data_IF_374407496976
#
_entry.id   IF_374407496976
#
_cell.length_a   1.000
_cell.length_b   1.000
_cell.length_c   1.000
_cell.angle_alpha   90.00
_cell.angle_beta   90.00
_cell.angle_gamma   90.00
#
_symmetry.space_group_name_H-M   'P 1'
#
loop_
_entity.id
_entity.type
_entity.pdbx_description
1 polymer ?
#
# COMPACT_ATOMS: atom_id res chain seq x y z
N UNK A 1 31.46 -6.13 -21.47
CA UNK A 1 30.78 -6.89 -20.77
C UNK A 1 29.35 -7.61 -21.90
N UNK A 2 29.07 -8.48 -22.27
CA UNK A 2 28.01 -9.18 -22.69
C UNK A 2 26.52 -8.80 -21.59
N UNK A 3 25.73 -8.35 -22.44
CA UNK A 3 24.44 -8.12 -21.86
C UNK A 3 23.60 -9.36 -22.11
N UNK A 4 23.24 -10.20 -20.72
CA UNK A 4 23.11 -11.39 -20.97
C UNK A 4 21.80 -10.60 -21.78
N UNK A 5 21.30 -12.13 -22.83
CA UNK A 5 19.88 -11.61 -22.96
C UNK A 5 18.45 -11.93 -22.04
N UNK A 6 17.61 -11.29 -22.09
CA UNK A 6 16.39 -11.14 -20.96
C UNK A 6 15.74 -12.82 -21.23
N UNK A 7 15.32 -13.59 -19.72
CA UNK A 7 14.58 -14.39 -20.27
C UNK A 7 13.50 -14.83 -21.50
N UNK A 8 13.27 -15.57 -22.21
CA UNK A 8 11.94 -15.69 -23.01
C UNK A 8 10.97 -16.00 -22.19
N UNK A 9 10.02 -14.54 -22.24
CA UNK A 9 9.09 -14.93 -21.52
C UNK A 9 8.02 -16.04 -22.28
N UNK A 10 7.56 -16.53 -21.92
CA UNK A 10 6.06 -17.62 -22.37
C UNK A 10 5.45 -16.52 -22.82
N UNK A 11 5.09 -16.30 -24.23
CA UNK A 11 3.71 -15.32 -24.56
C UNK A 11 2.56 -15.97 -24.59
N UNK A 12 1.76 -15.84 -23.69
CA UNK A 12 0.22 -16.57 -23.55
C UNK A 12 -0.48 -15.60 -24.61
N UNK A 13 -1.27 -16.24 -25.30
CA UNK A 13 -1.96 -15.86 -26.48
C UNK A 13 -2.80 -14.54 -26.15
N UNK A 14 -2.37 -13.57 -26.72
CA UNK A 14 -2.96 -12.13 -26.57
C UNK A 14 -4.46 -12.63 -26.27
N UNK A 15 -4.93 -12.39 -25.60
CA UNK A 15 -6.37 -12.22 -25.17
C UNK A 15 -6.53 -11.05 -25.50
N UNK A 16 -7.33 -10.84 -27.27
CA UNK A 16 -7.86 -9.65 -27.52
C UNK A 16 -8.39 -8.90 -26.19
N UNK A 17 -7.99 -7.36 -26.12
CA UNK A 17 -8.32 -6.53 -25.14
C UNK A 17 -9.34 -6.10 -25.34
N UNK A 18 -10.54 -6.90 -24.58
CA UNK A 18 -11.73 -6.56 -24.43
C UNK A 18 -12.40 -5.93 -23.20
N UNK A 19 -13.23 -4.73 -23.38
CA UNK A 19 -13.06 -4.15 -22.36
C UNK A 19 -13.77 -4.69 -21.52
N UNK A 20 -13.00 -5.12 -20.08
CA UNK A 20 -13.41 -5.66 -19.03
C UNK A 20 -15.12 -5.75 -18.77
N UNK A 21 -15.10 -7.16 -18.98
CA UNK A 21 -16.69 -7.40 -19.17
C UNK A 21 -17.85 -6.97 -17.53
N UNK A 22 -18.85 -6.40 -18.27
CA UNK A 22 -19.42 -5.77 -16.80
C UNK A 22 -19.48 -6.23 -15.49
N UNK A 23 -19.47 -7.64 -16.09
CA UNK A 23 -19.88 -8.55 -14.76
C UNK A 23 -18.44 -8.33 -13.89
N UNK A 24 -17.06 -8.36 -14.67
CA UNK A 24 -15.79 -8.06 -14.24
C UNK A 24 -15.79 -6.90 -13.00
N UNK A 25 -16.56 -5.72 -13.63
CA UNK A 25 -16.29 -4.51 -12.96
C UNK A 25 -17.25 -4.74 -11.81
N UNK A 26 -18.54 -5.63 -11.78
CA UNK A 26 -19.24 -5.18 -11.22
C UNK A 26 -19.09 -6.03 -9.85
N UNK A 27 -18.25 -7.83 -10.08
CA UNK A 27 -17.91 -7.96 -8.77
C UNK A 27 -16.65 -7.48 -8.03
N UNK A 28 -15.79 -6.59 -8.99
CA UNK A 28 -14.82 -5.94 -7.89
C UNK A 28 -15.36 -4.66 -7.53
N UNK A 29 -16.49 -4.15 -7.83
CA UNK A 29 -17.28 -3.00 -6.68
C UNK A 29 -17.75 -3.30 -5.57
N UNK A 30 -18.82 -4.65 -6.23
CA UNK A 30 -19.12 -5.27 -4.89
C UNK A 30 -17.60 -5.67 -3.51
N UNK A 31 -16.72 -6.52 -4.39
CA UNK A 31 -15.28 -6.47 -3.30
C UNK A 31 -15.22 -5.49 -2.28
N UNK A 32 -14.62 -4.54 -3.15
CA UNK A 32 -14.02 -3.11 -2.38
C UNK A 32 -15.59 -2.85 -1.42
N UNK A 33 -17.01 -2.47 -2.02
CA UNK A 33 -17.84 -2.30 -0.74
C UNK A 33 -17.66 -3.01 0.24
N UNK A 34 -17.43 -4.61 -0.03
CA UNK A 34 -17.91 -5.89 0.94
C UNK A 34 -16.82 -4.89 1.67
N UNK A 35 -15.29 -5.25 1.72
CA UNK A 35 -14.31 -4.76 2.55
C UNK A 35 -14.51 -3.26 3.33
N UNK A 36 -15.42 -2.37 2.63
CA UNK A 36 -15.37 -1.15 3.63
C UNK A 36 -16.66 -1.52 4.58
N UNK A 37 -17.60 -2.28 4.15
CA UNK A 37 -18.23 -2.62 5.14
C UNK A 37 -17.81 -3.50 6.10
N UNK A 38 -17.00 -4.78 5.68
CA UNK A 38 -16.10 -4.97 7.38
C UNK A 38 -15.64 -4.30 7.69
N UNK A 39 -14.50 -3.38 7.26
CA UNK A 39 -14.03 -2.27 8.09
C UNK A 39 -15.17 -1.42 8.94
N UNK A 40 -16.66 -0.95 8.58
CA UNK A 40 -17.32 -0.42 9.28
C UNK A 40 -18.07 -1.53 10.02
N UNK A 41 -17.98 -2.53 10.17
CA UNK A 41 -18.69 -3.58 10.62
C UNK A 41 -17.43 -3.44 12.32
N UNK A 42 -16.16 -4.06 11.88
CA UNK A 42 -15.29 -3.78 13.11
C UNK A 42 -14.89 -2.54 13.63
N UNK A 43 -15.12 -1.69 13.31
CA UNK A 43 -15.23 -0.35 14.32
C UNK A 43 -16.06 -0.23 15.11
N UNK A 44 -17.47 -0.54 14.67
CA UNK A 44 -18.65 -1.08 14.91
C UNK A 44 -18.78 -1.66 16.45
N UNK A 45 -18.10 -3.13 16.25
CA UNK A 45 -18.03 -4.11 17.10
C UNK A 45 -17.02 -3.38 18.37
N UNK A 46 -15.70 -2.87 17.95
CA UNK A 46 -15.16 -2.15 19.15
C UNK A 46 -15.86 -1.19 19.61
N UNK A 47 -16.53 -0.60 18.97
CA UNK A 47 -17.23 0.80 19.68
C UNK A 47 -18.70 0.15 20.61
N UNK A 48 -18.57 -0.97 20.50
CA UNK A 48 -19.63 -1.28 21.75
C UNK A 48 -18.85 -2.04 22.40
N UNK A 49 -17.88 -3.36 22.24
CA UNK A 49 -17.60 -3.91 23.70
C UNK A 49 -15.95 -3.50 24.14
N UNK A 50 -15.32 -2.48 23.64
CA UNK A 50 -14.19 -1.73 24.15
C UNK A 50 -12.67 -2.77 23.59
N UNK A 51 -13.14 -3.70 22.76
CA UNK A 51 -12.07 -4.50 22.71
C UNK A 51 -12.34 -4.75 20.94
N UNK A 52 -11.27 -5.63 20.53
CA UNK A 52 -11.36 -6.12 19.48
C UNK A 52 -9.90 -7.00 18.73
N UNK A 53 -10.37 -7.29 17.52
CA UNK A 53 -8.91 -8.09 16.93
C UNK A 53 -8.23 -6.61 16.31
N UNK A 54 -6.97 -6.97 15.78
CA UNK A 54 -6.03 -5.83 16.27
C UNK A 54 -6.36 -4.81 14.55
N UNK A 55 -6.20 -4.10 13.97
CA UNK A 55 -6.48 -3.72 12.51
C UNK A 55 -5.58 -4.75 12.12
N UNK A 56 -6.65 -4.87 10.58
CA UNK A 56 -6.10 -5.86 9.64
C UNK A 56 -5.58 -5.03 8.28
N UNK A 57 -4.87 -3.89 8.74
CA UNK A 57 -4.50 -2.91 7.69
C UNK A 57 -2.74 -3.07 7.83
N UNK A 58 -1.87 -2.87 6.61
CA UNK A 58 -0.57 -3.63 6.57
C UNK A 58 0.21 -2.31 7.19
N UNK A 59 -0.24 -0.79 7.48
CA UNK A 59 0.36 -0.10 8.33
C UNK A 59 1.07 -0.27 9.76
N UNK A 60 0.13 -1.13 10.20
CA UNK A 60 0.68 -2.13 11.58
C UNK A 60 1.54 -3.46 11.97
N UNK A 61 2.10 -3.56 10.57
CA UNK A 61 3.30 -4.50 10.50
C UNK A 61 4.35 -3.76 10.83
N UNK A 62 4.38 -2.27 10.78
CA UNK A 62 5.26 -1.51 11.52
C UNK A 62 5.97 -2.02 12.97
N UNK A 63 4.58 -2.14 13.52
CA UNK A 63 3.93 -1.98 15.18
C UNK A 63 5.39 -3.40 15.32
N UNK A 64 5.47 -4.96 14.90
CA UNK A 64 6.05 -5.30 14.78
C UNK A 64 7.68 -5.70 14.54
N UNK A 65 7.98 -4.72 13.47
CA UNK A 65 9.34 -4.60 13.14
C UNK A 65 9.94 -3.35 14.40
N UNK A 66 8.96 -2.59 14.79
CA UNK A 66 9.63 -1.57 15.84
C UNK A 66 9.52 -1.79 17.52
N UNK A 67 8.44 -2.60 18.12
CA UNK A 67 7.98 -3.06 18.97
C UNK A 67 7.79 -4.12 19.34
N UNK A 68 7.68 -5.53 18.34
CA UNK A 68 7.55 -6.66 18.51
C UNK A 68 6.52 -7.26 18.40
N UNK A 69 5.48 -6.47 18.13
CA UNK A 69 3.84 -6.39 18.33
C UNK A 69 2.88 -7.49 17.12
N UNK A 70 2.91 -7.98 17.47
CA UNK A 70 2.52 -8.93 16.41
C UNK A 70 1.19 -9.18 16.14
N UNK A 71 0.77 -8.16 15.36
CA UNK A 71 -0.29 -7.84 15.20
C UNK A 71 -1.30 -8.62 13.62
N UNK A 72 -2.63 -8.36 13.73
CA UNK A 72 -2.90 -8.93 12.53
C UNK A 72 -2.72 -8.24 11.51
N UNK A 73 -2.38 -7.09 11.44
CA UNK A 73 -1.46 -6.23 10.52
C UNK A 73 -0.39 -6.94 10.22
N UNK A 74 0.27 -7.62 10.45
CA UNK A 74 1.60 -8.37 9.91
C UNK A 74 1.22 -9.52 9.03
N UNK A 75 0.40 -9.92 9.91
CA UNK A 75 -0.61 -11.70 8.83
C UNK A 75 -0.83 -11.32 7.59
N UNK A 76 -1.87 -10.14 7.75
CA UNK A 76 -2.79 -9.47 6.32
C UNK A 76 -1.24 -9.23 5.59
N UNK A 77 0.04 -8.57 5.80
CA UNK A 77 0.84 -7.73 5.31
C UNK A 77 2.33 -8.70 4.59
N UNK A 78 2.15 -10.07 5.56
CA UNK A 78 2.82 -11.24 4.83
C UNK A 78 1.70 -11.80 3.84
N UNK A 79 0.14 -12.13 3.60
CA UNK A 79 -0.44 -12.83 3.01
C UNK A 79 -0.64 -11.85 1.58
N UNK A 80 -0.31 -10.72 2.05
CA UNK A 80 -0.25 -9.43 0.69
C UNK A 80 0.91 -9.63 -0.42
N UNK A 81 2.35 -10.08 0.22
CA UNK A 81 3.79 -10.48 -0.05
C UNK A 81 3.34 -11.97 -1.11
N UNK A 82 2.92 -12.77 -0.19
CA UNK A 82 2.58 -13.67 -1.01
C UNK A 82 1.87 -13.80 -2.39
N UNK A 83 0.22 -13.38 -1.87
CA UNK A 83 -0.33 -13.36 -3.25
C UNK A 83 0.05 -12.27 -4.27
N UNK A 84 1.38 -11.29 -3.64
CA UNK A 84 1.70 -10.49 -5.09
C UNK A 84 2.93 -10.93 -5.67
N UNK A 85 3.86 -12.16 -5.21
CA UNK A 85 4.33 -12.72 -5.28
C UNK A 85 3.78 -14.02 -6.75
N UNK A 86 2.45 -14.14 -6.41
CA UNK A 86 1.44 -15.56 -6.98
C UNK A 86 0.88 -14.90 -8.42
N UNK A 87 0.53 -13.69 -8.08
CA UNK A 87 -0.98 -13.08 -8.72
C UNK A 87 -0.14 -11.24 -8.66
N UNK A 88 0.35 -10.85 -8.34
CA UNK A 88 1.04 -9.71 -8.65
C UNK A 88 -0.11 -8.55 -7.84
N UNK A 89 0.24 -7.27 -7.87
CA UNK A 89 -0.96 -6.65 -7.49
C UNK A 89 -2.36 -6.77 -7.54
N UNK A 90 -2.64 -7.93 -7.74
CA UNK A 90 -3.98 -8.39 -7.09
C UNK A 90 -4.86 -7.71 -6.51
N UNK A 91 -3.85 -7.68 -4.82
CA UNK A 91 -4.74 -7.20 -3.94
C UNK A 91 -5.16 -5.86 -3.70
N UNK A 92 -3.91 -4.70 -4.31
CA UNK A 92 -4.00 -3.49 -4.51
C UNK A 92 -5.27 -2.79 -5.69
N UNK A 93 -5.61 -3.92 -6.09
CA UNK A 93 -6.49 -4.03 -7.40
C UNK A 93 -8.20 -4.08 -6.64
N UNK A 94 -8.07 -4.92 -5.75
CA UNK A 94 -9.32 -5.91 -5.47
C UNK A 94 -9.87 -5.89 -3.89
N UNK A 95 -9.07 -5.31 -2.65
CA UNK A 95 -8.80 -5.41 -1.70
C UNK A 95 -8.71 -3.98 -0.89
N UNK A 96 -8.03 -2.94 -1.83
CA UNK A 96 -7.10 -1.98 -0.66
C UNK A 96 -8.15 -1.16 -0.66
N UNK A 97 -8.28 -0.30 0.47
CA UNK A 97 -9.62 0.31 0.65
C UNK A 97 -9.07 1.66 0.24
N UNK A 98 -7.42 2.62 0.48
CA UNK A 98 -6.97 3.31 -0.28
C UNK A 98 -7.42 3.34 -2.11
N UNK A 99 -7.21 2.48 -2.78
CA UNK A 99 -7.50 2.36 -3.73
C UNK A 99 -8.59 2.26 -4.59
N UNK A 100 -9.67 2.12 -3.38
CA UNK A 100 -11.21 2.45 -3.73
C UNK A 100 -11.31 3.48 -3.34
N UNK A 101 -10.73 4.37 -2.58
CA UNK A 101 -11.39 5.70 -2.15
C UNK A 101 -10.65 6.46 -3.29
N UNK A 102 -9.70 6.26 -3.79
CA UNK A 102 -8.79 6.60 -4.67
C UNK A 102 -10.01 6.50 -6.51
N UNK A 103 -10.20 5.46 -6.64
CA UNK A 103 -11.21 5.15 -7.61
C UNK A 103 -12.46 5.77 -7.05
N UNK A 104 -13.28 6.18 -6.17
CA UNK A 104 -14.25 6.90 -6.30
C UNK A 104 -13.92 8.36 -6.06
N UNK A 105 -13.37 8.56 -5.84
CA UNK A 105 -12.77 10.12 -5.74
C UNK A 105 -12.32 10.52 -7.05
N UNK A 106 -11.60 9.58 -8.35
CA UNK A 106 -11.81 9.91 -9.73
C UNK A 106 -12.84 9.60 -10.27
N UNK A 107 -13.85 9.10 -9.58
CA UNK A 107 -15.53 8.98 -10.21
C UNK A 107 -16.08 10.29 -10.21
N UNK A 108 -15.64 10.51 -8.96
CA UNK A 108 -16.93 11.79 -8.40
C UNK A 108 -15.97 13.34 -9.35
N UNK A 109 -14.68 13.20 -9.22
CA UNK A 109 -14.20 14.03 -10.22
C UNK A 109 -14.19 14.39 -11.61
N UNK A 110 -15.06 13.07 -12.00
CA UNK A 110 -15.28 12.83 -13.81
C UNK A 110 -16.74 13.34 -14.13
N UNK A 111 -17.20 13.02 -12.42
CA UNK A 111 -18.57 13.71 -12.45
C UNK A 111 -18.67 15.22 -12.35
N UNK A 112 -18.14 15.59 -12.32
CA UNK A 112 -17.73 17.43 -12.31
C UNK A 112 -16.95 18.17 -13.03
N UNK A 113 -17.24 16.54 -13.99
CA UNK A 113 -16.24 17.15 -15.41
C UNK A 113 -14.67 17.32 -15.34
N UNK A 114 -14.15 17.57 -14.57
CA UNK A 114 -12.85 17.04 -14.63
C UNK A 114 -12.13 15.87 -14.33
N UNK A 115 -11.02 15.65 -15.75
CA UNK A 115 -10.07 14.38 -15.44
C UNK A 115 -8.56 15.13 -15.76
N UNK A 116 -8.30 14.67 -14.72
CA UNK A 116 -6.81 14.93 -14.32
C UNK A 116 -6.14 14.46 -15.21
N UNK A 117 -4.96 14.82 -15.49
CA UNK A 117 -4.00 14.20 -16.69
C UNK A 117 -3.03 13.57 -16.00
N UNK A 118 -2.78 12.20 -16.79
CA UNK A 118 -1.87 11.67 -16.27
C UNK A 118 -0.78 12.31 -16.05
N UNK A 119 -0.11 12.31 -14.76
CA UNK A 119 1.20 12.67 -13.91
C UNK A 119 1.92 11.52 -14.69
N UNK A 120 3.10 12.02 -15.17
CA UNK A 120 4.79 10.96 -15.09
C UNK A 120 5.63 11.92 -14.78
N UNK A 121 6.17 11.04 -13.55
CA UNK A 121 7.58 11.85 -13.34
C UNK A 121 8.26 10.83 -12.83
N UNK A 122 9.57 10.51 -13.46
CA UNK A 122 10.44 9.44 -13.33
C UNK A 122 10.69 9.34 -12.05
N UNK A 123 11.39 10.38 -11.24
CA UNK A 123 12.04 10.34 -9.52
C UNK A 123 10.71 10.86 -9.02
N UNK A 124 9.71 10.73 -9.23
CA UNK A 124 8.78 10.05 -8.40
C UNK A 124 8.23 8.93 -8.22
N UNK A 125 8.42 8.33 -9.15
CA UNK A 125 8.38 6.67 -8.79
C UNK A 125 9.46 5.84 -8.18
N UNK A 126 10.62 6.31 -7.84
CA UNK A 126 10.89 5.93 -6.64
C UNK A 126 10.70 6.42 -5.46
N UNK A 127 9.67 7.20 -4.96
CA UNK A 127 9.33 7.73 -3.97
C UNK A 127 8.54 6.25 -2.61
N UNK A 128 7.63 5.78 -3.72
CA UNK A 128 7.01 4.81 -2.80
C UNK A 128 8.57 3.72 -2.12
N UNK A 129 9.50 3.35 -3.18
CA UNK A 129 10.36 2.68 -2.18
C UNK A 129 11.49 3.29 -1.33
N UNK A 130 12.05 4.51 -1.55
CA UNK A 130 12.28 5.49 -0.42
C UNK A 130 11.44 5.39 0.82
N UNK A 131 10.25 5.94 0.53
CA UNK A 131 9.37 5.22 1.90
C UNK A 131 9.20 3.91 2.63
N UNK A 132 9.19 2.92 1.78
CA UNK A 132 9.37 1.95 1.99
C UNK A 132 10.87 1.30 2.97
N UNK A 133 11.74 1.88 2.16
CA UNK A 133 12.80 1.54 2.95
C UNK A 133 13.27 2.42 4.27
N UNK A 134 12.60 3.67 4.47
CA UNK A 134 12.50 4.29 5.52
C UNK A 134 11.60 3.90 6.47
N UNK A 135 10.08 3.36 6.16
CA UNK A 135 9.57 2.50 7.22
C UNK A 135 9.69 1.27 7.52
N UNK A 136 10.32 0.30 6.70
CA UNK A 136 10.17 -0.81 7.00
C UNK A 136 11.92 -1.36 7.70
N UNK A 137 12.94 -0.45 7.07
CA UNK A 137 14.38 -0.67 6.81
C UNK A 137 14.73 0.02 8.32
N UNK A 138 14.68 1.26 8.11
CA UNK A 138 15.15 2.37 8.84
C UNK A 138 14.91 1.74 10.53
N UNK A 139 14.21 1.59 10.76
CA UNK A 139 13.97 1.19 12.28
C UNK A 139 14.74 0.23 12.66
N UNK A 140 14.56 -1.19 12.07
CA UNK A 140 15.61 -2.34 12.27
C UNK A 140 17.14 -2.03 12.12
N UNK A 141 17.27 -1.14 11.03
CA UNK A 141 19.11 -0.32 11.00
C UNK A 141 19.30 0.63 12.16
N UNK A 142 18.52 1.55 12.48
CA UNK A 142 18.81 2.50 12.97
C UNK A 142 18.98 2.00 14.57
N UNK A 143 18.29 0.74 15.11
CA UNK A 143 18.18 0.04 16.38
C UNK A 143 19.10 -0.84 16.64
N UNK A 144 19.40 -2.34 15.52
CA UNK A 144 20.54 -2.95 15.12
C UNK A 144 22.48 -2.29 15.03
N UNK A 145 21.70 -1.42 14.54
CA UNK A 145 23.54 -1.39 13.46
C UNK A 145 23.74 0.17 14.31
N UNK A 146 23.20 1.36 13.93
CA UNK A 146 23.35 2.69 14.16
C UNK A 146 23.75 2.87 15.55
N UNK A 147 22.15 2.58 16.18
CA UNK A 147 22.43 2.80 18.05
C UNK A 147 23.64 2.70 19.03
N UNK A 148 24.19 0.90 18.38
CA UNK A 148 25.10 0.67 19.67
C UNK A 148 26.47 1.10 18.95
N UNK A 149 26.82 1.49 17.45
CA UNK A 149 27.52 1.77 17.14
C UNK A 149 27.81 3.22 17.82
N UNK A 150 27.01 4.45 17.62
CA UNK A 150 26.87 5.74 18.45
C UNK A 150 27.27 5.30 19.42
N UNK A 151 26.26 3.95 20.44
CA UNK A 151 26.79 4.08 21.84
C UNK A 151 28.20 4.23 22.15
N UNK A 152 29.20 3.48 21.60
CA UNK A 152 30.26 3.13 21.40
C UNK A 152 31.28 4.36 21.07
N UNK A 153 31.02 5.07 19.59
CA UNK A 153 31.66 6.12 19.37
C UNK A 153 31.71 7.28 19.82
N UNK A 154 29.77 7.24 19.55
CA UNK A 154 29.96 9.07 20.34
C UNK A 154 28.19 9.11 21.19
N UNK A 155 28.54 8.81 22.27
CA UNK A 155 27.34 8.60 23.26
C UNK A 155 26.19 9.63 23.47
N UNK A 156 27.04 10.95 22.94
CA UNK A 156 26.16 12.15 23.23
C UNK A 156 25.24 12.69 21.42
N UNK A 157 25.30 12.12 20.73
CA UNK A 157 24.86 11.83 19.32
C UNK A 157 23.74 10.52 19.59
N UNK A 158 23.44 10.34 20.26
CA UNK A 158 22.25 9.21 20.69
C UNK A 158 21.23 9.84 20.79
N UNK A 159 21.54 10.97 21.49
CA UNK A 159 20.58 11.95 21.78
C UNK A 159 19.56 12.31 20.70
N UNK A 160 20.14 12.93 19.88
CA UNK A 160 19.30 13.28 18.50
C UNK A 160 19.05 12.37 17.85
N UNK A 161 18.99 10.92 17.55
CA UNK A 161 18.11 9.86 16.88
C UNK A 161 17.28 9.20 17.96
N UNK A 162 17.13 9.83 19.15
CA UNK A 162 15.58 9.88 20.01
C UNK A 162 15.93 8.96 20.71
N UNK A 163 14.43 8.28 21.82
CA UNK A 163 15.14 6.96 22.85
C UNK A 163 15.07 5.70 21.84
N UNK A 164 16.41 5.13 22.34
CA UNK A 164 17.13 3.58 22.02
C UNK A 164 15.74 2.54 22.72
N UNK A 165 15.71 2.05 22.34
CA UNK A 165 15.18 0.80 22.88
C UNK A 165 15.45 -0.62 22.16
N UNK A 166 16.30 -1.75 23.21
CA UNK A 166 16.39 -3.12 22.63
C UNK A 166 15.09 -3.76 21.86
N UNK A 167 15.12 -4.47 21.09
CA UNK A 167 13.74 -5.57 20.48
C UNK A 167 13.48 -5.90 22.06
N UNK A 168 12.13 -5.85 22.30
CA UNK A 168 11.63 -6.71 23.36
C UNK A 168 11.09 -8.23 23.71
N UNK A 169 11.25 -8.58 22.20
CA UNK A 169 11.01 -9.65 22.01
C UNK A 169 9.74 -9.73 21.05
N UNK A 170 9.31 -10.44 20.37
CA UNK A 170 7.62 -11.15 20.25
C UNK A 170 7.03 -11.06 21.41
N UNK A 171 5.57 -10.34 20.87
CA UNK A 171 5.01 -10.21 22.41
C UNK A 171 3.59 -10.56 20.93
N UNK A 172 2.48 -10.91 21.61
CA UNK A 172 0.92 -11.16 20.74
C UNK A 172 -0.03 -9.83 21.35
N UNK A 173 -0.06 -9.32 20.33
CA UNK A 173 -1.01 -8.08 19.77
C UNK A 173 -2.29 -8.08 19.05
N UNK A 174 -2.58 -9.69 18.84
CA UNK A 174 -3.44 -9.98 17.85
C UNK A 174 -4.94 -9.39 18.12
N UNK A 175 -4.99 -9.58 19.52
CA UNK A 175 -5.92 -8.48 19.95
C UNK A 175 -5.95 -7.39 21.04
N UNK A 176 -6.98 -6.26 20.79
CA UNK A 176 -6.64 -4.72 20.92
C UNK A 176 -7.64 -4.21 21.36
N UNK A 177 -7.43 -3.07 22.86
CA UNK A 177 -8.55 -2.55 23.12
C UNK A 177 -8.34 -1.51 22.70
N UNK A 178 -6.84 -0.35 22.28
CA UNK A 178 -7.00 0.51 21.53
C UNK A 178 -6.41 0.59 20.04
N UNK A 179 -7.68 -0.29 19.50
CA UNK A 179 -8.12 -0.47 18.07
C UNK A 179 -8.05 0.78 16.84
N UNK A 180 -8.46 2.19 17.35
CA UNK A 180 -8.47 3.19 16.17
C UNK A 180 -7.96 4.65 17.08
N UNK A 181 -6.95 4.90 16.49
CA UNK A 181 -6.46 5.92 16.61
C UNK A 181 -6.47 7.25 15.66
N UNK A 182 -7.38 6.90 14.84
CA UNK A 182 -7.84 7.78 13.93
C UNK A 182 -9.49 8.15 13.64
N UNK A 183 -10.02 7.23 13.15
CA UNK A 183 -12.07 8.01 13.26
C UNK A 183 -12.42 6.57 13.99
N UNK A 184 -13.30 7.14 15.21
CA UNK A 184 -13.79 8.36 14.96
C UNK A 184 -13.03 9.61 16.08
N UNK A 185 -11.45 9.39 16.56
CA UNK A 185 -11.63 10.04 18.03
C UNK A 185 -10.36 10.81 17.59
N UNK A 186 -9.92 10.94 16.80
CA UNK A 186 -8.71 11.74 15.91
C UNK A 186 -9.08 12.44 14.18
N UNK A 187 -10.64 12.67 14.17
CA UNK A 187 -11.06 12.53 12.92
C UNK A 187 -10.36 14.18 12.08
N UNK A 188 -10.12 15.11 13.14
CA UNK A 188 -9.38 16.52 12.91
C UNK A 188 -7.64 15.59 11.71
N UNK A 189 -7.68 14.99 12.21
CA UNK A 189 -6.30 14.51 11.63
C UNK A 189 -6.67 13.39 10.13
N UNK A 190 -7.58 12.30 10.08
CA UNK A 190 -7.77 11.40 9.67
C UNK A 190 -8.95 12.21 8.49
N UNK A 191 -10.19 13.00 8.34
CA UNK A 191 -10.75 13.96 7.53
C UNK A 191 -9.36 14.33 6.50
N UNK A 192 -8.36 15.46 6.78
CA UNK A 192 -7.83 15.78 5.90
C UNK A 192 -6.25 14.53 5.41
N UNK A 193 -6.15 13.75 6.02
CA UNK A 193 -4.91 12.71 5.27
C UNK A 193 -6.09 12.43 4.29
N UNK A 194 -7.61 12.04 4.32
CA UNK A 194 -8.41 11.27 3.12
C UNK A 194 -8.36 12.51 2.32
N UNK A 195 -8.83 13.35 2.93
CA UNK A 195 -8.57 14.47 1.66
C UNK A 195 -7.89 14.77 0.75
N UNK A 196 -6.34 14.58 1.59
CA UNK A 196 -4.76 15.20 0.36
C UNK A 196 -4.92 13.96 0.05
N UNK A 197 -5.17 12.05 0.31
CA UNK A 197 -4.63 11.31 0.03
C UNK A 197 -5.79 10.57 -1.24
N UNK A 198 -6.88 10.81 -1.05
CA UNK A 198 -8.00 10.59 -1.80
C UNK A 198 -8.07 12.12 -2.88
N UNK A 199 -8.78 13.01 -2.84
CA UNK A 199 -9.16 13.98 -3.25
C UNK A 199 -7.70 15.35 -4.56
N UNK A 200 -6.87 15.33 -3.57
CA UNK A 200 -5.77 16.29 -3.85
C UNK A 200 -5.10 15.21 -4.38
N UNK A 201 -4.41 13.74 -3.91
CA UNK A 201 -3.69 13.37 -4.57
C UNK A 201 -4.18 12.96 -6.27
N UNK A 202 -5.37 12.77 -6.47
CA UNK A 202 -6.20 12.45 -7.74
C UNK A 202 -6.12 13.81 -8.92
N UNK A 203 -6.87 14.76 -8.02
CA UNK A 203 -6.68 15.81 -8.50
C UNK A 203 -5.82 16.22 -9.40
N UNK A 204 -4.51 16.41 -8.83
CA UNK A 204 -2.97 16.85 -9.09
C UNK A 204 -2.61 16.10 -10.17
N UNK A 205 -1.98 14.42 -9.42
CA UNK A 205 -1.34 14.05 -9.71
C UNK A 205 -1.64 12.58 -11.04
N UNK A 206 -3.58 12.50 -10.93
CA UNK A 206 -3.85 11.56 -11.58
C UNK A 206 -4.87 10.31 -10.64
N UNK A 207 -5.35 9.44 -11.64
CA UNK A 207 -5.73 8.26 -10.86
C UNK A 207 -4.56 7.85 -10.18
N UNK A 208 -5.48 7.33 -9.03
CA UNK A 208 -4.32 5.86 -8.48
C UNK A 208 -2.61 6.69 -8.07
N UNK A 209 -2.78 8.10 -8.13
CA UNK A 209 -1.51 8.50 -7.93
C UNK A 209 -0.44 8.34 -6.43
N UNK A 210 -1.73 9.00 -5.14
CA UNK A 210 -0.78 7.62 -3.75
C UNK A 210 -0.13 6.30 -4.31
N UNK A 211 -1.03 5.64 -4.83
CA UNK A 211 -0.70 4.11 -5.13
C UNK A 211 0.30 4.02 -5.98
N UNK A 212 0.49 4.98 -6.93
CA UNK A 212 1.97 5.13 -7.52
C UNK A 212 3.19 5.64 -7.00
N UNK A 213 3.18 7.09 -6.34
CA UNK A 213 3.95 7.90 -5.71
C UNK A 213 3.99 7.97 -4.51
N UNK A 214 3.17 7.54 -3.58
CA UNK A 214 3.03 7.61 -2.14
C UNK A 214 3.14 6.58 -0.78
N UNK A 215 2.62 5.22 -1.90
CA UNK A 215 2.45 4.14 -1.03
C UNK A 215 3.65 3.64 -1.39
N UNK A 216 4.57 3.46 0.59
CA UNK A 216 5.62 2.39 0.91
C UNK A 216 4.77 1.30 0.65
N UNK A 217 3.98 0.45 0.58
CA UNK A 217 3.42 -0.54 0.52
C UNK A 217 3.47 -1.21 -1.24
N UNK A 218 3.40 -0.56 -1.84
CA UNK A 218 3.73 -0.30 -3.21
C UNK A 218 5.37 -0.16 -3.33
N UNK A 219 5.89 0.18 -3.12
CA UNK A 219 7.69 0.18 -2.58
C UNK A 219 7.72 -1.76 -2.66
N UNK A 220 7.60 -2.39 -1.65
CA UNK A 220 7.94 -3.54 -1.13
C UNK A 220 6.83 -4.31 -1.98
N UNK A 221 5.94 -4.32 -2.52
CA UNK A 221 5.22 -5.40 -3.23
C UNK A 221 5.41 -4.66 -4.67
N UNK A 222 6.61 -4.17 -5.40
CA UNK A 222 7.09 -4.30 -6.72
C UNK A 222 7.96 -4.43 -6.96
N UNK A 223 8.47 -5.19 -6.28
CA UNK A 223 9.97 -6.45 -6.25
C UNK A 223 9.10 -7.85 -6.33
N UNK A 224 8.12 -8.16 -5.53
CA UNK A 224 7.35 -9.44 -5.63
C UNK A 224 6.42 -9.32 -7.13
N UNK A 225 5.88 -8.28 -7.83
CA UNK A 225 5.06 -8.11 -8.66
C UNK A 225 6.28 -8.95 -9.91
N UNK A 226 7.72 -7.78 -9.52
CA UNK A 226 8.10 -8.97 -11.12
C UNK A 226 8.76 -9.93 -11.11
N UNK A 227 8.35 -10.94 -9.51
CA UNK A 227 8.75 -12.15 -9.68
C UNK A 227 7.62 -13.17 -9.88
N UNK A 228 6.43 -12.46 -9.95
CA UNK A 228 5.28 -13.28 -10.28
C UNK A 228 5.07 -13.86 -11.64
N UNK A 229 4.67 -14.66 -11.83
CA UNK A 229 4.64 -15.64 -13.21
C UNK A 229 3.35 -15.23 -13.74
N UNK A 230 2.08 -14.20 -13.19
CA UNK A 230 1.46 -13.98 -14.10
C UNK A 230 1.40 -12.31 -14.00
N UNK A 231 1.40 -11.30 -15.34
CA UNK A 231 1.63 -10.47 -15.71
C UNK A 231 0.52 -9.73 -16.38
N UNK A 232 0.20 -8.51 -16.14
CA UNK A 232 -0.51 -7.99 -17.60
C UNK A 232 0.38 -7.20 -18.38
N UNK A 233 0.56 -8.07 -19.70
CA UNK A 233 1.04 -6.87 -20.38
C UNK A 233 0.89 -6.30 -22.13
N UNK A 234 0.71 -4.83 -21.70
CA UNK A 234 0.53 -3.93 -22.94
C UNK A 234 0.96 -4.34 -23.94
N UNK A 235 0.44 -5.12 -25.21
CA UNK A 235 1.39 -5.36 -26.47
C UNK A 235 1.55 -3.64 -27.03
N UNK A 236 2.52 -3.47 -27.74
CA UNK A 236 2.70 -2.41 -28.17
C UNK A 236 2.02 -2.18 -29.33
N UNK A 237 1.85 -2.86 -30.44
CA UNK A 237 1.16 -2.81 -31.62
C UNK A 237 -0.52 -2.91 -31.41
N UNK A 238 -0.69 -3.62 -30.35
CA UNK A 238 -2.50 -3.34 -30.11
C UNK A 238 -2.67 -2.02 -28.90
N UNK A 239 -1.77 -1.16 -28.64
CA UNK A 239 -1.94 0.04 -27.92
C UNK A 239 -2.10 1.11 -29.10
N UNK A 240 -3.50 1.61 -28.51
CA UNK A 240 -3.93 3.29 -29.14
C UNK A 240 -3.85 4.06 -28.25
N UNK A 241 -2.90 3.87 -27.48
CA UNK A 241 -2.53 4.99 -26.95
C UNK A 241 -3.43 6.00 -26.06
N UNK A 242 -4.95 5.20 -25.45
CA UNK A 242 -6.29 6.36 -25.09
C UNK A 242 -5.80 6.19 -23.76
N UNK A 243 -4.79 5.87 -23.29
CA UNK A 243 -4.41 6.04 -22.11
C UNK A 243 -5.13 5.40 -20.32
N UNK A 244 -6.33 4.80 -21.03
CA UNK A 244 -6.99 3.61 -19.87
C UNK A 244 -6.43 2.77 -19.06
N UNK A 245 -5.04 2.07 -19.61
CA UNK A 245 -4.59 1.17 -18.37
C UNK A 245 -3.11 2.35 -17.63
N UNK A 246 -2.70 3.65 -17.96
CA UNK A 246 -2.57 4.46 -16.80
C UNK A 246 -3.39 5.58 -15.98
N UNK A 247 -4.63 5.61 -16.25
CA UNK A 247 -5.63 5.91 -15.63
C UNK A 247 -6.66 5.20 -14.61
N UNK A 248 -6.36 3.53 -14.96
CA UNK A 248 -6.59 2.62 -14.35
C UNK A 248 -5.80 2.53 -13.06
#
# INVERSE_FOLDING_TARGET
MARSAPPKRVSLPVLKASRPTPRLRRWRVATLIGVHLLILAHIAHWLITGYSISPAVMSDSMKTLEAGQVTCGVLVFGAAIIVSLLFGRFLCGWACHMGALQDLCAWALGKLGHRPPPFRARWLGLAPTALALYMFVWPTFRRELLAPVLQHLYPDALAWIGPWHAFPGLTNHLMTEDFWNGLPTRWYVAVPFLLVCGVASVYFLGSRALCRYGCPYAGLLDPAEKLAPVSVVVDPALCDRCGLCTAS
#
